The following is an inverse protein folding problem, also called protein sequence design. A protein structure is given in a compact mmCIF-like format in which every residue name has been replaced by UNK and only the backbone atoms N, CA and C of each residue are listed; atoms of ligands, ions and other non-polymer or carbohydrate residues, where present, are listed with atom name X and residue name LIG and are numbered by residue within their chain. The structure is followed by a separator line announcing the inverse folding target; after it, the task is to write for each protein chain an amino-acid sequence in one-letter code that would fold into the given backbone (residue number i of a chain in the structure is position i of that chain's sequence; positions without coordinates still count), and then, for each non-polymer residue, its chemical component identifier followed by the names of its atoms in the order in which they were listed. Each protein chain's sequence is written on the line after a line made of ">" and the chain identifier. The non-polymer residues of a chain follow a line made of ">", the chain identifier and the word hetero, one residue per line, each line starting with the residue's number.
data_IF_524789654473
#
_entry.id   IF_524789654473
#
_cell.length_a   1.000
_cell.length_b   1.000
_cell.length_c   1.000
_cell.angle_alpha   90.00
_cell.angle_beta   90.00
_cell.angle_gamma   90.00
#
_symmetry.space_group_name_H-M   'P 1'
#
loop_
_entity.id
_entity.type
_entity.pdbx_description
1 polymer ?
#
# COMPACT_ATOMS: atom_id res chain seq x y z
N UNK A 1 -14.08 22.00 -12.34
CA UNK A 1 -14.20 21.58 -13.53
C UNK A 1 -14.92 20.16 -13.87
N UNK A 2 -15.66 20.04 -14.57
CA UNK A 2 -16.80 18.50 -14.73
C UNK A 2 -15.37 18.05 -15.43
N UNK A 3 -14.96 16.70 -15.57
CA UNK A 3 -13.75 15.39 -16.18
C UNK A 3 -14.90 15.00 -17.09
N UNK A 4 -14.90 15.16 -18.38
CA UNK A 4 -15.31 14.60 -19.76
C UNK A 4 -14.67 12.93 -19.65
N UNK A 5 -15.33 12.00 -19.44
CA UNK A 5 -15.15 10.99 -20.00
C UNK A 5 -15.15 10.62 -21.40
N UNK A 6 -14.03 10.44 -21.88
CA UNK A 6 -13.50 9.93 -23.58
C UNK A 6 -13.65 8.90 -23.19
N UNK A 7 -14.15 8.11 -24.77
CA UNK A 7 -14.26 6.87 -25.24
C UNK A 7 -13.53 5.98 -25.24
N UNK A 8 -11.99 6.01 -24.77
CA UNK A 8 -10.97 5.16 -24.36
C UNK A 8 -10.64 5.24 -23.14
N UNK A 9 -10.45 3.84 -22.56
CA UNK A 9 -10.46 3.37 -21.50
C UNK A 9 -9.04 3.82 -20.91
N UNK A 10 -9.03 4.79 -19.94
CA UNK A 10 -8.09 5.38 -19.27
C UNK A 10 -7.76 4.54 -18.29
N UNK A 11 -6.41 4.83 -18.19
CA UNK A 11 -5.17 3.67 -16.76
C UNK A 11 -5.90 4.25 -15.51
N UNK A 12 -5.73 3.28 -14.90
CA UNK A 12 -5.79 3.95 -13.04
C UNK A 12 -5.10 5.15 -12.29
N UNK A 13 -3.78 5.12 -13.23
CA UNK A 13 -3.25 6.32 -12.57
C UNK A 13 -3.40 7.50 -13.49
N UNK A 14 -3.85 7.90 -14.34
CA UNK A 14 -4.50 8.84 -14.98
C UNK A 14 -5.65 9.33 -14.51
N UNK A 15 -6.22 8.86 -13.65
CA UNK A 15 -7.55 9.59 -13.14
C UNK A 15 -7.44 9.80 -11.64
N UNK A 16 -6.35 9.04 -10.99
CA UNK A 16 -6.02 9.55 -9.63
C UNK A 16 -5.54 10.87 -9.18
N UNK A 17 -5.76 11.35 -7.71
CA UNK A 17 -4.78 12.51 -7.40
C UNK A 17 -3.45 12.22 -6.94
N UNK A 18 -3.53 11.20 -6.55
CA UNK A 18 -1.60 10.65 -5.75
C UNK A 18 -2.18 9.26 -6.60
N UNK A 19 -0.34 8.98 -7.37
CA UNK A 19 -0.34 8.07 -7.90
C UNK A 19 1.40 7.29 -7.08
N UNK A 20 0.82 6.35 -6.80
CA UNK A 20 1.80 5.51 -5.90
C UNK A 20 2.82 4.39 -7.07
N UNK A 21 3.73 5.02 -7.78
CA UNK A 21 4.55 4.52 -8.40
C UNK A 21 5.42 3.39 -8.13
N UNK A 22 5.80 1.93 -8.28
CA UNK A 22 6.61 0.79 -7.78
C UNK A 22 7.87 0.79 -8.17
N UNK A 23 7.31 1.08 -9.60
CA UNK A 23 9.17 1.21 -10.48
C UNK A 23 9.02 0.28 -11.05
N UNK A 24 8.02 -0.65 -11.11
CA UNK A 24 8.45 -2.05 -11.69
C UNK A 24 8.67 -2.37 -12.90
N UNK A 25 8.89 -3.80 -13.84
CA UNK A 25 9.30 -3.70 -15.10
C UNK A 25 7.88 -4.31 -15.34
N UNK A 26 7.93 -4.41 -16.65
CA UNK A 26 7.08 -4.93 -17.99
C UNK A 26 7.06 -6.30 -17.46
N UNK A 27 5.56 -6.70 -17.68
CA UNK A 27 5.59 -8.40 -16.93
C UNK A 27 5.95 -8.81 -15.06
N UNK A 28 5.84 -7.92 -14.61
CA UNK A 28 6.35 -7.93 -13.19
C UNK A 28 7.55 -9.46 -12.64
N UNK A 29 8.34 -9.05 -13.53
CA UNK A 29 9.81 -9.93 -13.41
C UNK A 29 11.42 -9.56 -14.02
N UNK A 30 11.80 -9.22 -12.66
CA UNK A 30 12.54 -8.28 -12.35
C UNK A 30 14.01 -8.68 -12.71
N UNK A 31 14.42 -10.51 -12.61
CA UNK A 31 15.64 -10.48 -13.08
C UNK A 31 15.13 -12.28 -14.02
N UNK A 32 16.41 -11.77 -15.16
CA UNK A 32 16.01 -12.69 -16.50
C UNK A 32 17.47 -13.81 -15.86
N UNK A 33 16.93 -15.23 -15.91
CA UNK A 33 17.62 -16.70 -15.79
C UNK A 33 17.86 -16.89 -17.34
N UNK A 34 19.54 -16.31 -17.37
CA UNK A 34 20.09 -17.02 -18.79
C UNK A 34 19.84 -18.53 -18.76
N UNK A 35 20.06 -19.22 -18.08
CA UNK A 35 20.53 -20.87 -18.20
C UNK A 35 19.27 -21.89 -18.08
N UNK A 36 17.97 -20.82 -18.19
CA UNK A 36 16.46 -21.71 -18.48
C UNK A 36 15.21 -20.57 -19.38
N UNK A 37 16.34 -19.26 -19.56
CA UNK A 37 15.54 -18.17 -20.74
C UNK A 37 14.51 -17.76 -20.08
N UNK A 38 13.98 -17.64 -18.85
CA UNK A 38 12.93 -17.08 -18.39
C UNK A 38 13.12 -15.72 -17.67
N UNK A 39 12.00 -14.48 -17.53
CA UNK A 39 11.96 -13.76 -16.03
C UNK A 39 11.19 -14.04 -14.95
N UNK A 40 12.09 -14.02 -14.35
CA UNK A 40 11.22 -14.34 -12.68
C UNK A 40 11.62 -12.98 -11.47
N UNK A 41 11.45 -13.32 -10.31
CA UNK A 41 11.44 -11.82 -9.48
C UNK A 41 10.16 -10.98 -9.34
N UNK A 42 9.13 -11.15 -9.08
CA UNK A 42 8.26 -9.87 -8.66
C UNK A 42 8.45 -9.26 -7.81
N UNK A 43 8.50 -7.76 -8.56
CA UNK A 43 8.90 -6.89 -7.39
C UNK A 43 7.29 -6.15 -6.76
N UNK A 44 6.40 -5.96 -7.35
CA UNK A 44 5.15 -4.94 -7.47
C UNK A 44 4.87 -5.42 -6.32
N UNK A 45 5.01 -6.39 -5.73
CA UNK A 45 4.21 -7.28 -4.19
C UNK A 45 4.99 -6.04 -3.26
N UNK A 46 6.05 -6.66 -3.17
CA UNK A 46 7.45 -6.29 -1.70
C UNK A 46 7.20 -5.06 -1.95
N UNK A 47 7.37 -3.96 -3.05
CA UNK A 47 7.98 -2.64 -3.34
C UNK A 47 6.21 -1.92 -2.76
N UNK A 48 5.42 -2.66 -3.32
CA UNK A 48 3.78 -2.28 -3.09
C UNK A 48 3.34 -2.29 -1.16
N UNK A 49 3.84 -3.32 -1.08
CA UNK A 49 3.54 -3.24 0.44
C UNK A 49 4.35 -2.65 1.27
N UNK A 50 6.01 -2.76 0.95
CA UNK A 50 6.36 -1.40 1.47
C UNK A 50 5.93 0.36 1.56
N UNK A 51 5.58 0.24 0.35
CA UNK A 51 4.89 1.76 -0.22
C UNK A 51 3.45 1.73 0.85
N UNK A 52 2.88 1.18 1.17
CA UNK A 52 1.72 0.97 1.86
C UNK A 52 2.12 1.00 3.39
N UNK A 53 2.61 0.60 3.91
CA UNK A 53 3.37 0.47 4.88
C UNK A 53 3.77 1.77 5.29
N UNK A 54 4.79 2.24 4.54
CA UNK A 54 5.22 3.66 4.72
C UNK A 54 4.33 4.50 5.04
N UNK A 55 3.24 4.91 3.69
CA UNK A 55 2.28 5.58 3.98
C UNK A 55 1.33 5.46 5.42
N UNK A 56 1.20 4.30 5.93
CA UNK A 56 0.22 4.05 7.27
C UNK A 56 1.44 4.86 8.40
N UNK A 57 2.66 4.81 8.39
CA UNK A 57 3.67 5.48 9.16
C UNK A 57 3.46 6.46 9.54
N UNK A 58 3.69 7.29 8.30
CA UNK A 58 3.53 8.52 8.21
C UNK A 58 2.55 9.21 8.67
N UNK A 59 1.24 8.75 8.15
CA UNK A 59 -0.08 9.46 8.71
C UNK A 59 -0.01 9.22 10.28
N UNK A 60 0.75 7.58 10.79
CA UNK A 60 0.62 7.59 12.23
C UNK A 60 1.08 8.63 12.80
N UNK A 61 2.67 9.10 12.47
CA UNK A 61 3.33 9.93 12.65
C UNK A 61 3.05 11.35 13.07
N UNK A 62 2.31 11.75 11.69
CA UNK A 62 1.00 12.95 11.84
C UNK A 62 0.22 13.17 12.46
N UNK A 63 -0.50 11.91 12.98
CA UNK A 63 -1.39 12.03 13.93
C UNK A 63 -0.86 12.20 15.24
N UNK A 64 0.46 11.66 15.70
CA UNK A 64 1.31 11.61 17.16
C UNK A 64 2.00 13.42 16.98
N UNK A 65 1.92 13.90 15.84
CA UNK A 65 2.63 15.18 16.25
C UNK A 65 1.39 15.88 16.45
N UNK A 66 -0.12 15.67 16.34
CA UNK A 66 -1.39 16.29 16.74
C UNK A 66 -1.83 16.13 18.03
N UNK A 67 -1.14 15.80 18.76
CA UNK A 67 -1.56 14.79 19.98
C UNK A 67 -2.97 14.03 19.47
N UNK A 68 -2.93 13.35 18.65
CA UNK A 68 -3.98 12.45 18.75
C UNK A 68 -3.49 10.81 18.33
N UNK A 69 -4.32 9.75 19.01
CA UNK A 69 -4.51 8.44 18.63
C UNK A 69 -4.56 7.75 17.62
N UNK A 70 -3.72 7.50 16.78
CA UNK A 70 -3.71 6.79 15.35
C UNK A 70 -4.56 5.36 15.55
N UNK A 71 -5.78 5.20 15.08
CA UNK A 71 -6.78 4.00 15.13
C UNK A 71 -5.77 3.08 14.31
N UNK A 72 -4.70 2.51 14.56
CA UNK A 72 -3.80 1.42 13.69
C UNK A 72 -3.82 -0.28 14.52
N UNK A 73 -4.06 -1.33 14.23
CA UNK A 73 -4.09 -2.51 14.14
C UNK A 73 -2.15 -2.83 14.64
N UNK A 74 -2.29 -3.30 15.82
CA UNK A 74 -1.07 -3.86 16.53
C UNK A 74 -0.84 -5.60 16.51
N UNK A 75 0.47 -6.02 16.15
CA UNK A 75 0.65 -7.39 16.43
C UNK A 75 -0.12 -8.19 17.94
N UNK A 76 -1.17 -8.53 17.65
CA UNK A 76 -1.64 -9.46 18.38
C UNK A 76 -0.74 -10.46 19.26
N UNK A 77 0.42 -10.61 18.88
CA UNK A 77 1.59 -11.41 19.66
C UNK A 77 2.28 -10.59 20.86
N UNK A 78 1.99 -9.44 20.90
CA UNK A 78 1.76 -8.55 22.04
C UNK A 78 0.90 -8.57 22.92
N UNK A 79 1.49 -8.43 24.36
CA UNK A 79 0.47 -8.60 25.50
C UNK A 79 -0.46 -7.54 25.61
N UNK A 80 -0.24 -6.59 24.69
CA UNK A 80 -1.34 -5.50 24.88
C UNK A 80 -2.10 -5.23 23.61
N UNK A 81 -1.83 -6.14 22.57
CA UNK A 81 -2.41 -6.50 20.65
C UNK A 81 -3.48 -6.82 21.16
N UNK A 82 -3.94 -7.97 21.11
CA UNK A 82 -5.95 -8.39 21.54
C UNK A 82 -6.75 -7.52 21.85
N UNK A 83 -6.16 -6.38 23.24
CA UNK A 83 -7.31 -6.31 23.69
C UNK A 83 -6.91 -4.66 22.77
N UNK A 84 -6.41 -3.82 22.16
CA UNK A 84 -6.22 -2.85 21.40
C UNK A 84 -7.29 -3.27 20.22
N UNK A 85 -6.86 -4.35 19.55
CA UNK A 85 -7.21 -4.74 18.27
C UNK A 85 -8.66 -4.77 18.04
N UNK A 86 -9.49 -5.37 19.58
CA UNK A 86 -11.06 -5.86 20.10
C UNK A 86 -11.36 -4.31 19.90
N UNK A 87 -10.88 -2.91 20.81
CA UNK A 87 -11.39 -1.97 20.30
C UNK A 87 -11.86 -1.52 19.28
N UNK A 88 -10.69 -1.67 18.16
CA UNK A 88 -10.85 -1.19 16.56
C UNK A 88 -11.69 -1.71 16.12
N UNK A 89 -11.85 -3.32 16.50
CA UNK A 89 -12.76 -4.10 15.49
C UNK A 89 -14.45 -3.89 15.97
N UNK A 90 -14.36 -3.76 17.05
CA UNK A 90 -15.90 -3.50 17.60
C UNK A 90 -16.41 -1.79 16.82
N UNK A 91 -15.35 -0.76 16.00
CA UNK A 91 -15.38 0.52 15.89
C UNK A 91 -15.35 0.44 14.47
N UNK A 92 -15.07 -0.37 13.77
CA UNK A 92 -14.02 -0.37 12.48
C UNK A 92 -14.69 -1.72 11.39
N UNK A 93 -15.05 -2.58 11.95
CA UNK A 93 -15.64 -4.19 11.20
C UNK A 93 -17.00 -4.67 11.70
#
# INVERSE_FOLDING_TARGET
>A
MPRKFTTAREKLYEIADIVLDNCGCDGDAAVYLERIGLPVGPTSTVIGAFMLNRVVVQISENYGRRNLVPQVFISANTVKGDKHNTKLLKNFQ
#
